data_IF_213223993052
#
_entry.id   IF_213223993052
#
_cell.length_a   1.000
_cell.length_b   1.000
_cell.length_c   1.000
_cell.angle_alpha   90.00
_cell.angle_beta   90.00
_cell.angle_gamma   90.00
#
_symmetry.space_group_name_H-M   'P 1'
#
loop_
_entity.id
_entity.type
_entity.pdbx_description
1 polymer ?
#
# COMPACT_ATOMS: atom_id res chain seq x y z
N UNK A 1 -9.58 15.27 5.17
CA UNK A 1 -9.22 14.11 5.58
C UNK A 1 -7.67 14.35 6.67
N UNK A 2 -7.88 13.90 8.04
CA UNK A 2 -6.59 14.60 8.78
C UNK A 2 -4.98 13.95 8.31
N UNK A 3 -4.50 15.15 8.79
CA UNK A 3 -2.80 14.75 8.26
C UNK A 3 -2.24 13.30 9.04
N UNK A 4 -3.04 13.37 10.07
CA UNK A 4 -2.87 11.92 11.53
C UNK A 4 -3.02 10.60 11.06
N UNK A 5 -4.39 10.62 10.12
CA UNK A 5 -4.74 9.71 9.80
C UNK A 5 -3.66 9.29 8.09
N UNK A 6 -3.14 10.01 7.75
CA UNK A 6 -2.51 9.73 6.54
C UNK A 6 -1.38 9.39 7.17
N UNK A 7 -0.60 9.78 7.95
CA UNK A 7 0.64 9.87 8.43
C UNK A 7 0.75 8.32 8.99
N UNK A 8 -0.09 7.66 9.70
CA UNK A 8 -0.76 6.28 9.65
C UNK A 8 -0.73 5.51 8.87
N UNK A 9 -1.41 5.77 7.28
CA UNK A 9 -1.43 4.60 6.89
C UNK A 9 0.24 4.71 5.91
N UNK A 10 0.51 5.96 5.68
CA UNK A 10 2.49 5.75 5.31
C UNK A 10 3.65 5.05 6.40
N UNK A 11 3.05 5.17 8.07
CA UNK A 11 4.09 4.49 8.94
C UNK A 11 3.68 2.85 8.76
N UNK A 12 2.23 2.56 8.48
CA UNK A 12 2.39 1.01 7.95
C UNK A 12 3.01 0.31 6.66
N UNK A 13 2.95 1.49 6.00
CA UNK A 13 3.22 1.15 4.52
C UNK A 13 5.20 0.57 4.72
N UNK A 14 5.80 2.01 5.43
CA UNK A 14 6.94 1.62 5.59
C UNK A 14 7.57 0.64 6.61
N UNK A 15 6.48 0.25 7.90
CA UNK A 15 7.38 -0.61 8.51
C UNK A 15 6.77 -2.32 8.40
N UNK A 16 5.70 -2.33 7.33
CA UNK A 16 5.24 -3.60 7.08
C UNK A 16 3.94 -4.23 7.87
N UNK A 17 3.38 -3.14 8.59
CA UNK A 17 2.10 -3.41 9.60
C UNK A 17 1.11 -3.11 9.09
N UNK A 18 0.61 -3.76 8.68
CA UNK A 18 -0.83 -2.87 8.11
C UNK A 18 -1.83 -2.66 8.60
N UNK A 19 -2.00 -2.64 9.66
CA UNK A 19 -3.05 -2.19 10.71
C UNK A 19 -3.17 -0.90 10.32
N UNK A 20 -4.21 -0.82 8.98
CA UNK A 20 -4.98 0.15 8.61
C UNK A 20 -6.49 0.70 8.94
N UNK A 21 -6.70 -0.37 9.95
CA UNK A 21 -7.89 0.27 10.35
C UNK A 21 -8.63 1.23 10.95
N UNK A 22 -7.65 2.47 11.42
CA UNK A 22 -7.84 3.46 11.53
C UNK A 22 -7.10 4.90 10.35
N UNK A 23 -6.76 4.51 9.26
CA UNK A 23 -5.97 5.12 8.62
C UNK A 23 -6.55 5.80 6.94
N UNK A 24 -6.23 6.25 6.44
CA UNK A 24 -6.42 7.01 5.17
C UNK A 24 -6.64 5.33 4.36
N UNK A 25 -6.49 4.09 4.80
CA UNK A 25 -6.44 2.80 3.87
C UNK A 25 -7.24 2.22 4.57
N UNK A 26 -8.16 2.68 5.54
CA UNK A 26 -8.63 1.50 6.53
C UNK A 26 -10.19 1.04 5.57
N UNK A 27 -10.47 1.92 4.06
CA UNK A 27 -11.53 0.80 3.34
C UNK A 27 -10.18 -0.14 1.99
N UNK A 28 -8.99 0.27 2.55
CA UNK A 28 -8.58 -1.33 1.81
C UNK A 28 -8.90 -2.53 2.09
N UNK A 29 -8.86 -3.61 1.16
CA UNK A 29 -9.24 -4.74 1.08
C UNK A 29 -8.10 -5.56 1.47
N UNK A 30 -6.92 -4.79 0.79
CA UNK A 30 -5.68 -6.05 0.83
C UNK A 30 -4.18 -4.97 0.72
N UNK A 31 -3.66 -5.48 1.22
CA UNK A 31 -2.40 -4.53 0.91
C UNK A 31 -1.22 -5.75 0.56
N UNK A 32 -0.42 -5.41 -0.18
CA UNK A 32 0.63 -6.72 -0.79
C UNK A 32 1.80 -6.37 -1.88
N UNK A 33 2.77 -6.91 -1.21
CA UNK A 33 3.70 -6.38 -2.36
C UNK A 33 3.74 -7.26 -3.27
N UNK A 34 4.51 -7.03 -4.29
CA UNK A 34 4.49 -7.25 -5.87
C UNK A 34 4.37 -8.91 -5.93
N UNK A 35 5.44 -9.38 -5.06
CA UNK A 35 5.55 -10.88 -4.96
C UNK A 35 4.57 -11.24 -4.95
N UNK A 36 3.92 -11.14 -3.77
CA UNK A 36 2.42 -11.82 -2.91
C UNK A 36 0.99 -11.63 -3.79
N UNK A 37 1.36 -10.54 -4.48
CA UNK A 37 0.12 -9.91 -5.66
C UNK A 37 0.39 -10.96 -7.07
N UNK A 38 1.74 -12.10 -7.17
CA UNK A 38 1.94 -12.16 -8.57
C UNK A 38 2.23 -11.28 -9.47
N UNK A 39 2.79 -9.87 -9.71
CA UNK A 39 3.39 -8.91 -10.18
C UNK A 39 4.59 -9.43 -10.79
N UNK A 40 4.70 -9.59 -11.94
CA UNK A 40 6.26 -10.00 -12.78
C UNK A 40 6.66 -8.60 -13.17
N UNK A 41 7.38 -8.36 -12.18
CA UNK A 41 8.45 -6.77 -12.45
C UNK A 41 9.76 -6.84 -11.83
N UNK A 42 10.58 -6.28 -12.24
CA UNK A 42 11.70 -5.63 -11.76
C UNK A 42 11.75 -4.87 -10.56
N UNK A 43 10.87 -4.24 -10.60
CA UNK A 43 10.64 -2.89 -9.23
C UNK A 43 10.00 -4.24 -8.09
N UNK A 44 10.83 -3.16 -7.36
CA UNK A 44 9.99 -3.47 -5.76
C UNK A 44 8.56 -2.66 -5.66
N UNK A 45 7.40 -3.12 -5.01
CA UNK A 45 6.44 -2.19 -4.92
C UNK A 45 5.07 -2.76 -4.12
N UNK A 46 4.55 -1.76 -3.72
CA UNK A 46 2.99 -2.77 -2.94
C UNK A 46 2.03 -2.03 -3.69
N UNK A 47 1.10 -3.35 -3.63
CA UNK A 47 -0.25 -3.13 -4.60
C UNK A 47 -1.33 -3.07 -3.52
N UNK A 48 -2.21 -2.09 -3.37
CA UNK A 48 -3.45 -1.72 -2.53
C UNK A 48 -4.43 -1.81 -3.47
N UNK A 49 -5.44 -2.97 -3.17
CA UNK A 49 -6.53 -3.17 -3.71
C UNK A 49 -7.88 -2.52 -2.56
N UNK A 50 -8.71 -1.67 -3.20
CA UNK A 50 -10.11 -1.15 -2.31
C UNK A 50 -10.80 -2.10 -2.39
N UNK A 51 -11.86 -1.86 -1.49
CA UNK A 51 -13.03 -2.61 -1.43
C UNK A 51 -13.68 -2.13 -2.81
N UNK A 52 -13.77 -0.93 -3.03
CA UNK A 52 -14.94 -0.53 -4.38
C UNK A 52 -14.36 -1.44 -5.77
N UNK A 53 -12.84 -2.13 -5.75
CA UNK A 53 -12.49 -2.81 -6.82
C UNK A 53 -11.77 -1.87 -7.50
N UNK A 54 -11.07 -0.79 -6.91
CA UNK A 54 -10.39 -0.27 -7.10
C UNK A 54 -8.84 -0.27 -7.31
N UNK A 55 -7.31 -0.53 -7.48
CA UNK A 55 -6.28 -0.57 -7.32
C UNK A 55 -5.38 0.69 -7.55
N UNK A 56 -4.66 0.81 -6.35
CA UNK A 56 -2.98 1.86 -6.47
C UNK A 56 -2.09 0.65 -6.28
N UNK A 57 -1.10 1.75 -7.01
CA UNK A 57 0.06 0.54 -6.74
C UNK A 57 1.50 1.96 -6.55
N UNK A 58 2.21 1.56 -5.73
CA UNK A 58 3.09 2.16 -4.60
C UNK A 58 4.59 1.40 -5.57
N UNK A 59 5.21 2.15 -6.32
CA UNK A 59 6.60 1.22 -7.38
C UNK A 59 7.85 2.41 -6.69
N UNK A 60 8.54 1.41 -6.26
CA UNK A 60 10.14 2.22 -5.87
C UNK A 60 11.10 1.39 -7.35
N UNK A 61 11.75 2.62 -8.11
CA UNK A 61 12.57 2.52 -9.04
C UNK A 61 14.19 3.04 -8.09
N UNK A 62 14.64 2.06 -8.90
CA UNK A 62 15.96 2.92 -8.93
C UNK A 62 16.33 3.84 -10.27
N UNK A 63 16.51 4.79 -9.20
CA UNK A 63 17.23 5.45 -10.80
C UNK A 63 18.71 5.71 -11.00
N UNK A 64 19.19 5.52 -12.13
CA UNK A 64 21.08 5.98 -11.95
C UNK A 64 21.43 7.20 -11.84
#
# INVERSE_FOLDING_TARGET
MNAQVIQDALHGILTNDWDVSNSALADAESIQNYSDAGILTISKGLVIKMKDGSEFQLTIVQSN
#
